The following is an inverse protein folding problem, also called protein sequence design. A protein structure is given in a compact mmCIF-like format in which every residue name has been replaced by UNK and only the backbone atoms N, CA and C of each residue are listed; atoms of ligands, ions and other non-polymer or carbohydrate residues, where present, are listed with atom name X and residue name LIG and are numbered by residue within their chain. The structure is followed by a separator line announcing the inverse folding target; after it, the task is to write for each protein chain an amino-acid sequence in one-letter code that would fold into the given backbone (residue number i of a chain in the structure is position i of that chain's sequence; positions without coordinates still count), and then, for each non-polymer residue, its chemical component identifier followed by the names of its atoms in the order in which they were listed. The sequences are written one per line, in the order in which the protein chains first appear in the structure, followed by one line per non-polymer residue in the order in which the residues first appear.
data_IF_896255811649
#
_entry.id   IF_896255811649
#
_cell.length_a   1.000
_cell.length_b   1.000
_cell.length_c   1.000
_cell.angle_alpha   90.00
_cell.angle_beta   90.00
_cell.angle_gamma   90.00
#
_symmetry.space_group_name_H-M   'P 1'
#
loop_
_entity.id
_entity.type
_entity.pdbx_description
1 polymer ?
#
# COMPACT_ATOMS: atom_id res chain seq x y z
N UNK A 1 6.52 -23.84 0.14
CA UNK A 1 6.91 -23.17 1.26
C UNK A 1 7.51 -21.49 1.12
N UNK A 2 6.99 -20.64 0.91
CA UNK A 2 7.58 -19.35 0.73
C UNK A 2 8.42 -18.80 1.73
N UNK A 3 9.66 -18.63 1.35
CA UNK A 3 10.53 -18.18 2.03
C UNK A 3 10.19 -16.58 2.30
N UNK A 4 9.62 -16.38 4.00
CA UNK A 4 9.49 -14.73 4.15
C UNK A 4 11.15 -14.53 4.51
N UNK A 5 11.36 -13.96 3.78
CA UNK A 5 12.85 -13.24 3.82
C UNK A 5 12.11 -11.82 4.35
N UNK A 6 12.92 -11.52 5.61
CA UNK A 6 12.82 -10.47 5.90
C UNK A 6 13.85 -9.60 5.69
N UNK A 7 13.30 -9.16 4.28
CA UNK A 7 14.47 -8.20 3.96
C UNK A 7 15.10 -7.21 4.98
N UNK A 8 16.19 -6.86 4.91
CA UNK A 8 16.71 -5.94 5.53
C UNK A 8 16.27 -4.58 4.70
N UNK A 9 15.72 -3.64 5.70
CA UNK A 9 15.19 -2.84 5.10
C UNK A 9 16.44 -1.49 4.06
N UNK A 10 16.99 -1.97 3.49
CA UNK A 10 18.47 -1.30 3.24
C UNK A 10 18.11 -1.10 1.77
N UNK A 11 17.92 -2.53 1.27
CA UNK A 11 17.86 -2.53 -0.26
C UNK A 11 16.60 -2.28 -1.04
N UNK A 12 15.21 -2.28 -0.52
CA UNK A 12 14.39 -1.22 -1.25
C UNK A 12 14.22 -0.02 -0.92
N UNK A 13 14.83 0.45 0.00
CA UNK A 13 15.15 1.95 0.67
C UNK A 13 16.00 2.42 -0.47
N UNK A 14 17.36 1.88 -0.50
CA UNK A 14 18.25 2.42 -1.64
C UNK A 14 18.02 2.68 -2.63
N UNK A 15 17.12 1.45 -3.46
CA UNK A 15 16.67 1.25 -4.89
C UNK A 15 15.46 2.59 -5.00
N UNK A 16 15.00 2.51 -3.88
CA UNK A 16 13.50 3.48 -4.18
C UNK A 16 14.34 5.18 -4.11
N UNK A 17 14.85 5.05 -3.47
CA UNK A 17 15.89 6.33 -3.61
C UNK A 17 16.78 6.91 -4.66
N UNK A 18 17.14 5.59 -5.73
CA UNK A 18 17.85 5.63 -6.66
C UNK A 18 16.44 5.80 -7.51
N UNK A 19 14.96 5.69 -7.53
CA UNK A 19 14.12 5.60 -8.54
C UNK A 19 14.45 4.43 -9.23
N UNK A 20 14.57 3.33 -8.93
CA UNK A 20 15.19 1.93 -10.08
C UNK A 20 14.15 0.98 -9.08
N UNK A 21 13.22 1.62 -7.65
CA UNK A 21 12.54 0.46 -7.43
C UNK A 21 11.28 0.02 -8.03
N UNK A 22 10.89 -0.62 -9.26
CA UNK A 22 9.50 -1.01 -9.85
C UNK A 22 8.46 -1.15 -9.09
N UNK A 23 9.17 -2.44 -7.86
CA UNK A 23 8.23 -3.05 -6.77
C UNK A 23 8.06 -2.25 -5.77
N UNK A 24 8.22 -0.81 -5.99
CA UNK A 24 8.21 0.28 -4.70
C UNK A 24 6.64 0.21 -3.55
N UNK A 25 5.96 -0.34 -3.95
CA UNK A 25 4.38 -0.97 -3.55
C UNK A 25 4.48 -1.95 -2.68
N UNK A 26 5.57 -3.20 -2.68
CA UNK A 26 6.05 -4.00 -1.82
C UNK A 26 6.50 -3.16 -0.49
N UNK A 27 6.75 -2.25 -0.43
CA UNK A 27 7.76 -1.75 0.42
C UNK A 27 7.28 -0.38 1.27
N UNK A 28 6.60 0.31 0.67
CA UNK A 28 5.47 1.85 0.88
C UNK A 28 4.03 1.28 1.18
N UNK A 29 3.85 2.31 1.62
CA UNK A 29 2.10 2.02 2.04
C UNK A 29 2.01 1.01 3.53
N UNK A 30 0.79 0.38 3.74
CA UNK A 30 0.54 -0.49 4.57
C UNK A 30 0.69 -1.73 4.33
N UNK A 31 1.56 -2.53 5.03
CA UNK A 31 1.74 -4.14 5.17
C UNK A 31 1.28 -5.15 5.98
N UNK A 32 0.99 -5.77 6.19
CA UNK A 32 0.44 -6.88 7.33
C UNK A 32 1.95 -7.62 7.43
N UNK A 33 2.31 -7.43 8.53
CA UNK A 33 3.41 -8.54 9.05
C UNK A 33 3.52 -9.65 9.93
N UNK A 34 3.77 -10.47 10.24
CA UNK A 34 3.53 -11.70 11.26
C UNK A 34 4.94 -11.30 12.25
N UNK A 35 5.05 -11.33 13.42
CA UNK A 35 6.10 -10.96 14.14
C UNK A 35 5.74 -12.41 15.63
N UNK A 36 6.12 -13.52 15.47
CA UNK A 36 5.87 -14.08 16.45
C UNK A 36 4.57 -14.42 16.41
N UNK A 37 3.84 -14.76 17.07
CA UNK A 37 2.05 -14.94 17.52
C UNK A 37 0.77 -13.68 17.38
N UNK A 38 2.04 -12.36 17.30
CA UNK A 38 1.29 -10.88 17.02
C UNK A 38 1.10 -10.93 15.37
N UNK A 39 0.40 -10.18 15.19
CA UNK A 39 -0.06 -9.69 13.96
C UNK A 39 0.45 -7.65 13.93
N UNK A 40 1.16 -7.09 12.96
CA UNK A 40 0.99 -5.62 12.98
C UNK A 40 1.00 -5.62 11.71
N UNK A 41 0.61 -4.55 12.07
CA UNK A 41 0.44 -3.58 10.26
C UNK A 41 2.36 -2.67 10.42
N UNK A 42 2.82 -2.41 9.25
CA UNK A 42 4.25 -1.46 9.29
C UNK A 42 3.40 -0.80 8.60
N UNK A 43 3.56 0.91 8.99
CA UNK A 43 2.95 1.68 7.06
C UNK A 43 4.49 2.54 7.25
N UNK A 44 4.63 2.73 5.81
CA UNK A 44 5.91 3.02 5.02
C UNK A 44 5.26 4.72 4.20
N UNK A 45 5.50 5.66 4.61
CA UNK A 45 5.67 6.77 3.36
C UNK A 45 6.90 7.42 2.92
N UNK A 46 6.53 8.07 2.08
CA UNK A 46 7.70 8.86 1.51
C UNK A 46 7.37 10.49 1.52
N UNK A 47 8.02 11.32 2.68
CA UNK A 47 7.43 12.40 2.86
C UNK A 47 8.52 13.69 2.89
N UNK A 48 8.99 14.04 2.47
CA UNK A 48 10.85 14.49 2.13
C UNK A 48 11.27 15.47 3.15
N UNK A 49 10.11 16.56 2.81
CA UNK A 49 9.64 18.02 3.60
C UNK A 49 9.06 17.77 4.66
N UNK A 50 8.52 16.92 5.20
CA UNK A 50 7.63 16.76 6.46
C UNK A 50 8.30 16.75 7.62
N UNK A 51 8.08 17.64 8.55
CA UNK A 51 8.53 17.55 10.07
C UNK A 51 7.93 16.74 11.01
N UNK A 52 6.93 16.09 10.51
CA UNK A 52 6.11 14.98 11.50
C UNK A 52 5.23 14.58 10.72
N UNK A 53 5.41 12.96 10.63
CA UNK A 53 3.98 11.94 9.80
C UNK A 53 3.87 11.43 10.81
N UNK A 54 2.17 11.18 10.96
CA UNK A 54 1.56 10.43 12.09
C UNK A 54 0.46 9.35 10.90
N UNK A 55 0.35 8.12 11.42
CA UNK A 55 -0.84 7.20 10.99
C UNK A 55 -2.15 7.70 11.89
N UNK A 56 -3.13 7.78 11.43
CA UNK A 56 -4.76 8.00 11.81
C UNK A 56 -5.29 7.46 11.09
N UNK A 57 -6.01 6.81 12.28
CA UNK A 57 -7.41 6.18 11.74
C UNK A 57 -8.75 6.05 12.77
N UNK A 58 -9.49 4.78 12.63
CA UNK A 58 -10.97 4.82 13.53
C UNK A 58 -9.84 4.54 14.56
N UNK A 59 -8.98 3.51 14.66
CA UNK A 59 -8.47 2.95 15.17
C UNK A 59 -7.47 3.62 16.68
N UNK A 60 -7.34 4.64 16.37
CA UNK A 60 -7.03 5.48 17.33
C UNK A 60 -7.02 7.17 17.74
N UNK A 61 -8.60 6.92 17.01
CA UNK A 61 -9.86 8.09 17.38
C UNK A 61 -9.03 9.34 16.29
N UNK A 62 -8.61 8.92 15.18
CA UNK A 62 -8.10 9.85 14.30
C UNK A 62 -6.90 10.99 15.19
N UNK A 63 -6.24 10.36 16.18
CA UNK A 63 -5.19 11.48 16.41
C UNK A 63 -3.65 11.51 16.03
N UNK A 64 -3.76 12.43 15.66
CA UNK A 64 -2.56 12.68 14.74
C UNK A 64 -0.76 12.89 15.92
N UNK A 65 -1.12 12.43 17.49
CA UNK A 65 -0.23 11.78 18.20
C UNK A 65 0.14 10.69 19.01
N UNK A 66 -0.70 9.92 18.54
CA UNK A 66 -0.78 8.26 18.93
C UNK A 66 0.32 7.17 17.94
N UNK A 67 0.25 7.47 17.12
CA UNK A 67 0.98 6.52 16.56
C UNK A 67 1.80 7.59 15.39
N UNK A 68 3.20 7.81 15.60
CA UNK A 68 4.21 9.12 15.05
C UNK A 68 4.78 7.73 14.42
N UNK A 69 5.26 8.45 13.39
CA UNK A 69 6.01 7.73 12.10
C UNK A 69 7.50 8.12 12.54
N UNK A 70 8.56 7.35 12.67
CA UNK A 70 10.11 7.39 12.72
C UNK A 70 10.92 7.63 11.18
N UNK A 71 11.35 8.76 11.06
CA UNK A 71 11.90 8.34 10.00
C UNK A 71 13.28 8.12 9.99
N UNK A 72 13.35 6.80 9.08
CA UNK A 72 14.54 6.08 8.40
C UNK A 72 14.98 6.03 7.32
N UNK A 73 15.04 7.31 6.57
CA UNK A 73 16.11 7.69 6.00
C UNK A 73 15.95 9.95 6.33
N UNK A 74 17.48 10.17 6.03
CA UNK A 74 17.46 11.13 5.16
C UNK A 74 16.72 11.82 4.13
N UNK A 75 16.09 10.88 3.18
CA UNK A 75 15.58 11.32 1.84
C UNK A 75 14.25 11.13 2.20
N UNK A 76 13.48 11.24 3.69
CA UNK A 76 12.21 11.28 3.64
C UNK A 76 11.70 10.33 3.85
N UNK A 77 11.95 8.74 3.81
CA UNK A 77 11.11 8.04 4.33
C UNK A 77 10.69 7.78 6.19
N UNK A 78 9.88 7.24 5.77
CA UNK A 78 8.67 6.89 7.62
C UNK A 78 8.78 6.13 7.63
N UNK A 79 8.47 5.65 9.00
CA UNK A 79 7.93 4.01 8.96
C UNK A 79 7.33 4.28 10.44
N UNK A 80 6.26 3.53 10.66
CA UNK A 80 5.75 3.18 12.53
C UNK A 80 5.30 1.52 11.86
N UNK A 81 4.95 0.89 13.41
CA UNK A 81 3.89 -0.72 13.55
C UNK A 81 2.83 -0.53 14.15
N UNK A 82 1.78 -0.72 14.10
CA UNK A 82 0.75 -0.78 14.69
C UNK A 82 0.28 -2.41 14.88
N UNK A 83 -0.15 -2.65 16.10
CA UNK A 83 -0.66 -3.83 16.54
C UNK A 83 -2.29 -3.36 16.81
N UNK A 84 -2.99 -4.86 16.83
CA UNK A 84 -4.13 -4.80 16.45
C UNK A 84 -5.19 -4.46 15.37
N UNK A 85 -4.39 -4.36 14.35
CA UNK A 85 -5.03 -3.24 13.23
C UNK A 85 -5.63 -4.90 12.15
N UNK A 86 -6.73 -4.46 11.57
CA UNK A 86 -7.39 -5.58 10.64
C UNK A 86 -7.70 -5.37 8.95
N UNK A 87 -8.06 -6.34 8.28
CA UNK A 87 -8.43 -5.89 6.82
C UNK A 87 -9.46 -5.01 7.16
N UNK A 88 -9.50 -4.05 6.23
CA UNK A 88 -10.64 -2.70 5.89
C UNK A 88 -10.77 -1.69 7.37
N UNK A 89 -9.69 -1.56 7.94
CA UNK A 89 -9.55 -0.61 8.66
C UNK A 89 -9.37 0.83 7.93
N UNK A 90 -9.85 1.77 7.96
CA UNK A 90 -9.85 2.47 7.36
C UNK A 90 -8.56 3.84 8.00
N UNK A 91 -7.75 4.25 7.46
CA UNK A 91 -6.40 5.19 7.76
C UNK A 91 -6.07 6.25 6.59
N UNK A 92 -5.37 7.39 6.83
CA UNK A 92 -4.51 8.23 6.53
C UNK A 92 -3.54 8.77 6.96
N UNK A 93 -2.41 9.24 5.89
CA UNK A 93 -1.44 9.67 7.14
C UNK A 93 -1.78 11.35 7.18
N UNK A 94 -1.59 12.03 8.35
CA UNK A 94 -1.53 12.72 8.96
C UNK A 94 -0.39 13.78 8.48
N UNK A 95 0.19 14.58 8.36
CA UNK A 95 1.79 15.20 7.29
C UNK A 95 1.55 16.81 7.69
N UNK A 96 2.27 16.74 8.69
CA UNK A 96 2.94 18.20 9.11
C UNK A 96 4.26 18.72 8.38
N UNK A 97 4.21 20.05 7.90
CA UNK A 97 4.93 21.03 7.51
C UNK A 97 4.56 22.27 7.99
N UNK A 98 5.54 23.06 8.67
CA UNK A 98 5.54 24.40 8.97
C UNK A 98 4.49 24.67 10.03
N UNK A 99 3.63 23.86 11.00
CA UNK A 99 2.65 23.94 11.69
C UNK A 99 1.40 23.93 10.99
N UNK A 100 1.65 23.13 10.09
CA UNK A 100 0.24 22.74 9.10
C UNK A 100 0.01 21.27 8.96
N UNK A 101 -0.77 20.99 9.80
CA UNK A 101 -1.06 19.10 9.06
C UNK A 101 -2.09 19.04 7.85
N UNK A 102 -2.14 18.11 7.08
CA UNK A 102 -2.84 17.55 6.26
C UNK A 102 -2.79 16.25 6.14
N UNK A 103 -4.22 15.91 5.98
CA UNK A 103 -4.49 14.55 5.89
C UNK A 103 -4.16 13.95 4.39
N UNK A 104 -3.44 13.07 4.48
CA UNK A 104 -3.42 12.53 2.92
C UNK A 104 -3.96 11.38 2.50
N UNK A 105 -4.32 10.37 1.96
CA UNK A 105 -4.78 9.22 1.61
C UNK A 105 -3.02 8.64 0.95
N UNK A 106 -2.96 7.72 1.44
CA UNK A 106 -2.11 6.68 0.82
C UNK A 106 -1.76 6.45 -0.61
N UNK A 107 -0.72 7.18 -1.13
CA UNK A 107 -0.08 6.31 -2.70
C UNK A 107 -0.69 4.93 -2.97
N UNK A 108 0.30 4.32 -1.84
CA UNK A 108 0.58 2.86 -2.09
C UNK A 108 -0.86 1.71 -1.67
N UNK A 109 -2.10 2.30 -0.93
CA UNK A 109 -2.78 1.37 -0.63
C UNK A 109 -3.51 0.39 -1.91
N UNK A 110 -3.98 -0.66 -1.37
CA UNK A 110 -4.24 -1.55 -2.29
C UNK A 110 -5.46 -1.69 -1.91
N UNK A 111 -6.30 -0.84 -0.93
CA UNK A 111 -7.64 -0.59 -0.59
C UNK A 111 -8.12 0.90 -0.40
N UNK A 112 -9.64 1.30 -1.19
CA UNK A 112 -9.70 2.89 -0.80
C UNK A 112 -11.05 2.82 -0.27
N UNK A 113 -11.77 3.86 0.38
CA UNK A 113 -12.87 4.34 0.46
C UNK A 113 -13.98 4.28 -0.61
N UNK A 114 -15.12 4.05 -0.79
CA UNK A 114 -16.19 4.64 -1.85
C UNK A 114 -16.14 5.73 -1.71
N UNK A 115 -16.26 6.89 -3.37
CA UNK A 115 -16.95 7.71 -2.84
C UNK A 115 -17.74 8.14 -2.63
N UNK A 116 -18.07 9.33 -1.68
CA UNK A 116 -16.97 10.72 -1.72
C UNK A 116 -16.01 10.81 -0.48
N UNK A 117 -15.73 9.55 0.15
CA UNK A 117 -14.75 9.32 1.04
C UNK A 117 -13.55 9.40 0.52
N UNK A 118 -12.25 9.25 0.90
CA UNK A 118 -10.95 9.39 0.46
C UNK A 118 -10.06 9.11 1.62
N UNK A 119 -10.25 7.58 2.72
CA UNK A 119 -9.53 7.00 3.28
C UNK A 119 -8.55 6.13 2.40
N UNK A 120 -7.58 5.70 2.83
CA UNK A 120 -7.11 3.76 2.60
C UNK A 120 -7.31 3.17 3.55
N UNK A 121 -7.76 1.55 3.16
CA UNK A 121 -7.84 0.55 3.67
C UNK A 121 -7.08 -0.43 4.07
N UNK A 122 -6.75 -0.44 4.76
CA UNK A 122 -5.72 -2.00 5.31
C UNK A 122 -6.33 -3.19 4.81
N UNK A 123 -5.60 -3.71 3.42
CA UNK A 123 -5.82 -4.74 2.37
C UNK A 123 -4.53 -5.84 2.42
N UNK A 124 -4.97 -7.21 3.12
CA UNK A 124 -4.20 -8.23 2.11
C UNK A 124 -4.44 -9.37 1.29
N UNK A 125 -3.18 -8.95 -0.02
CA UNK A 125 -3.26 -9.49 -0.84
C UNK A 125 -2.77 -11.12 -1.27
N UNK A 126 -2.28 -11.36 0.16
CA UNK A 126 -1.98 -12.27 0.34
C UNK A 126 -2.53 -13.59 -0.15
N UNK A 127 -3.78 -13.61 0.24
CA UNK A 127 -4.89 -14.55 0.01
C UNK A 127 -5.25 -15.03 -1.34
N UNK A 128 -5.14 -13.69 -2.04
CA UNK A 128 -5.70 -13.92 -3.33
C UNK A 128 -4.80 -15.35 -4.07
N UNK A 129 -5.46 -16.12 -4.36
CA UNK A 129 -4.89 -17.31 -5.48
C UNK A 129 -5.28 -16.77 -7.10
N UNK A 130 -4.04 -16.67 -7.78
CA UNK A 130 -4.48 -16.69 -9.12
C UNK A 130 -4.74 -17.82 -9.90
N UNK A 131 -6.04 -18.01 -10.55
CA UNK A 131 -6.63 -19.40 -10.99
C UNK A 131 -6.28 -19.47 -12.87
N UNK A 132 -5.33 -18.49 -13.30
CA UNK A 132 -5.10 -18.39 -14.68
C UNK A 132 -3.93 -19.64 -15.03
N UNK A 133 -3.27 -19.87 -14.33
CA UNK A 133 -2.15 -20.60 -14.75
C UNK A 133 -1.93 -21.64 -15.76
N UNK A 134 -3.12 -22.23 -16.33
CA UNK A 134 -3.15 -22.83 -17.58
C UNK A 134 -3.49 -22.10 -18.75
N UNK A 135 -4.16 -20.52 -18.39
CA UNK A 135 -4.08 -19.66 -19.30
C UNK A 135 -2.77 -19.26 -20.28
N UNK A 136 -1.92 -18.34 -18.89
CA UNK A 136 -0.52 -18.26 -18.96
C UNK A 136 0.49 -19.06 -19.49
N UNK A 137 0.33 -20.36 -19.39
CA UNK A 137 1.29 -21.73 -19.91
C UNK A 137 0.86 -21.29 -21.33
N UNK A 138 -0.34 -21.55 -21.85
CA UNK A 138 -0.57 -21.35 -23.15
C UNK A 138 -1.33 -20.52 -23.96
N UNK A 139 -0.84 -19.22 -23.75
CA UNK A 139 -0.77 -18.09 -24.00
C UNK A 139 0.45 -17.97 -25.39
N UNK A 140 -0.22 -17.70 -26.07
CA UNK A 140 0.50 -17.66 -28.15
C UNK A 140 0.84 -16.48 -28.04
N UNK A 141 1.99 -15.96 -28.79
CA UNK A 141 1.94 -14.43 -29.80
C UNK A 141 1.02 -14.55 -30.90
N UNK A 142 0.02 -13.10 -30.33
CA UNK A 142 -0.94 -13.24 -31.70
C UNK A 142 -0.72 -13.08 -32.64
N UNK A 143 0.64 -12.10 -33.06
CA UNK A 143 1.01 -11.39 -33.98
C UNK A 143 0.66 -11.34 -35.48
N UNK A 144 0.65 -12.77 -35.60
CA UNK A 144 0.46 -13.39 -37.05
C UNK A 144 -1.29 -13.83 -37.12
N UNK A 145 -1.93 -13.65 -35.93
CA UNK A 145 -3.20 -14.34 -36.39
C UNK A 145 -4.18 -12.91 -36.52
N UNK A 146 -5.22 -13.23 -36.87
CA UNK A 146 -6.47 -12.00 -36.75
C UNK A 146 -7.05 -12.16 -35.39
N UNK A 147 -7.10 -10.40 -34.90
CA UNK A 147 -7.54 -10.51 -33.01
C UNK A 147 -9.07 -9.61 -33.73
N UNK A 148 -9.52 -10.30 -32.64
CA UNK A 148 -11.08 -9.40 -32.36
C UNK A 148 -10.98 -8.03 -31.34
N UNK A 149 -11.15 -7.13 -31.09
CA UNK A 149 -11.16 -6.29 -30.17
C UNK A 149 -12.87 -5.93 -29.67
N UNK A 150 -13.05 -5.94 -28.36
CA UNK A 150 -14.48 -5.60 -28.39
C UNK A 150 -14.12 -4.72 -27.14
N UNK A 151 -14.28 -3.61 -27.03
CA UNK A 151 -14.22 -2.55 -26.32
C UNK A 151 -15.69 -2.31 -25.63
N UNK A 152 -15.71 -2.60 -24.02
CA UNK A 152 -16.59 -2.70 -23.35
C UNK A 152 -16.24 -1.61 -21.70
N UNK A 153 -17.57 -0.98 -21.47
CA UNK A 153 -17.54 -0.59 -20.31
C UNK A 153 -18.35 -1.29 -18.90
N UNK A 154 -17.63 -2.14 -18.44
CA UNK A 154 -18.57 -2.89 -17.34
C UNK A 154 -19.49 -2.23 -16.35
N UNK A 155 -18.88 -0.98 -15.99
CA UNK A 155 -20.33 -0.10 -15.57
C UNK A 155 -21.72 -0.10 -15.84
N UNK A 156 -21.43 0.60 -17.08
CA UNK A 156 -22.84 0.52 -18.22
C UNK A 156 -22.86 -0.52 -18.95
N UNK A 157 -22.82 -1.67 -19.48
CA UNK A 157 -22.61 -2.68 -19.95
C UNK A 157 -24.44 -3.40 -20.19
N UNK A 158 -24.52 -3.61 -18.60
CA UNK A 158 -26.03 -3.97 -18.13
C UNK A 158 -26.44 -3.97 -16.67
N UNK A 159 -27.56 -2.73 -16.60
CA UNK A 159 -27.88 -2.60 -15.68
C UNK A 159 -29.24 -3.36 -14.85
N UNK A 160 -29.29 -3.67 -14.25
CA UNK A 160 -30.65 -4.92 -13.47
C UNK A 160 -31.76 -3.97 -13.13
#
# INVERSE_FOLDING_TARGET
MAKTCVKTNEEPLYLFHQGTNYNAYEYLGAHFIKKGNDSQVVFRTWAPNADKVSVVGDFNGWNENANVLTRISEKGIFETYVSGLKQFDTYKFAITYKNKTVLKADPYAFHAETPSKTGSKLYDLSEFKWTDGDFIKNRSAFYDKPVNVYEVNFGSWKRK
#
